data_IF_826336906860
#
_entry.id   IF_826336906860
#
_cell.length_a   1.000
_cell.length_b   1.000
_cell.length_c   1.000
_cell.angle_alpha   90.00
_cell.angle_beta   90.00
_cell.angle_gamma   90.00
#
_symmetry.space_group_name_H-M   'P 1'
#
loop_
_entity.id
_entity.type
_entity.pdbx_description
1 polymer ?
#
# COMPACT_ATOMS: atom_id res chain seq x y z
N UNK A 1 10.98 -4.61 -7.82
CA UNK A 1 9.75 -4.53 -8.06
C UNK A 1 8.82 -4.97 -7.18
N UNK A 2 8.62 -4.77 -5.67
CA UNK A 2 7.76 -6.05 -5.03
C UNK A 2 6.16 -5.94 -6.13
N UNK A 3 5.67 -5.14 -6.39
CA UNK A 3 4.30 -5.11 -6.68
C UNK A 3 3.80 -6.26 -7.80
N UNK A 4 5.03 -6.09 -8.62
CA UNK A 4 5.23 -7.20 -9.82
C UNK A 4 5.12 -8.55 -9.23
N UNK A 5 5.78 -8.33 -8.24
CA UNK A 5 6.33 -9.97 -7.33
C UNK A 5 4.84 -10.72 -6.71
N UNK A 6 4.24 -9.31 -5.89
CA UNK A 6 2.95 -9.57 -5.51
C UNK A 6 2.08 -10.07 -6.88
N UNK A 7 1.80 -9.30 -7.62
CA UNK A 7 0.67 -9.73 -8.75
C UNK A 7 1.18 -11.29 -9.45
N UNK A 8 1.66 -11.71 -9.16
CA UNK A 8 2.57 -13.16 -9.78
C UNK A 8 1.79 -14.15 -8.98
N UNK A 9 1.70 -13.97 -7.56
CA UNK A 9 1.73 -14.84 -6.31
C UNK A 9 0.14 -14.90 -6.35
N UNK A 10 -0.90 -13.83 -6.43
CA UNK A 10 -1.62 -13.20 -5.86
C UNK A 10 -3.04 -13.17 -6.71
N UNK A 11 -3.07 -13.15 -7.90
CA UNK A 11 -4.04 -12.69 -8.56
C UNK A 11 -5.49 -11.87 -9.17
N UNK A 12 -5.06 -11.06 -7.55
CA UNK A 12 -5.53 -10.08 -6.94
C UNK A 12 -4.66 -8.31 -6.83
N UNK A 13 -5.57 -7.46 -7.39
CA UNK A 13 -4.66 -6.65 -7.24
C UNK A 13 -5.61 -5.46 -6.37
N UNK A 14 -6.64 -5.63 -5.75
CA UNK A 14 -7.15 -5.06 -4.83
C UNK A 14 -6.47 -4.77 -3.66
N UNK A 15 -5.99 -3.82 -2.85
CA UNK A 15 -5.08 -3.44 -1.84
C UNK A 15 -5.56 -2.35 -1.16
N UNK A 16 -6.33 -2.17 0.08
CA UNK A 16 -6.62 -1.29 1.08
C UNK A 16 -5.05 -0.69 1.99
N UNK A 17 -4.91 0.56 1.45
CA UNK A 17 -3.78 0.58 2.69
C UNK A 17 -4.69 1.95 3.79
N UNK A 18 -4.18 1.45 4.52
CA UNK A 18 -4.40 1.88 6.06
C UNK A 18 -3.49 2.10 6.55
N UNK A 19 -4.60 3.60 6.82
CA UNK A 19 -3.34 5.16 7.38
C UNK A 19 -3.97 5.65 8.86
N UNK A 20 -2.87 6.31 9.40
CA UNK A 20 -3.56 7.32 10.40
C UNK A 20 -4.26 8.37 9.46
N UNK A 21 -5.16 9.14 10.27
CA UNK A 21 -6.24 9.89 9.69
C UNK A 21 -5.58 11.25 8.80
N UNK A 22 -4.70 11.36 9.68
CA UNK A 22 -4.31 12.88 9.03
C UNK A 22 -2.97 12.45 7.61
N UNK A 23 -2.79 11.44 7.62
CA UNK A 23 -2.07 10.75 6.23
C UNK A 23 -2.98 10.30 5.38
N UNK A 24 -4.10 10.14 5.86
CA UNK A 24 -4.79 9.35 4.65
C UNK A 24 -5.48 10.74 3.92
N UNK A 25 -5.51 11.77 4.81
CA UNK A 25 -6.50 13.32 4.53
C UNK A 25 -5.47 13.74 3.84
N UNK A 26 -4.37 13.58 4.08
CA UNK A 26 -3.25 14.20 2.87
C UNK A 26 -3.34 13.26 1.48
N UNK A 27 -3.05 12.14 2.11
CA UNK A 27 -2.85 11.19 0.80
C UNK A 27 -4.42 11.70 -0.24
N UNK A 28 -5.08 11.64 0.05
CA UNK A 28 -6.56 11.95 -0.45
C UNK A 28 -7.02 13.08 -1.64
N UNK A 29 -6.55 14.35 -0.39
CA UNK A 29 -6.56 15.50 -0.93
C UNK A 29 -5.39 16.12 -1.87
N UNK A 30 -4.09 16.25 -0.90
CA UNK A 30 -2.95 16.77 -2.34
C UNK A 30 -2.40 15.73 -3.01
N UNK A 31 -2.19 14.74 -2.68
CA UNK A 31 -1.30 13.48 -2.99
C UNK A 31 -2.10 12.48 -4.80
N UNK A 32 -3.49 12.47 -4.35
CA UNK A 32 -4.82 11.57 -5.28
C UNK A 32 -4.28 11.80 -6.44
N UNK A 33 -3.61 12.77 -7.32
CA UNK A 33 -3.27 12.38 -8.32
C UNK A 33 -2.06 11.26 -8.82
N UNK A 34 -1.08 11.85 -7.93
CA UNK A 34 0.44 10.97 -7.80
C UNK A 34 0.15 9.56 -7.08
N UNK A 35 -1.40 9.23 -6.44
CA UNK A 35 -1.66 7.60 -5.96
C UNK A 35 -2.53 7.35 -7.41
N UNK A 36 -2.85 8.01 -8.09
CA UNK A 36 -3.77 7.50 -9.31
C UNK A 36 -2.15 7.06 -10.32
N UNK A 37 -1.25 7.96 -10.75
CA UNK A 37 -0.60 7.49 -11.53
C UNK A 37 0.44 6.34 -10.98
N UNK A 38 0.67 6.07 -9.95
CA UNK A 38 1.21 4.78 -9.38
C UNK A 38 0.50 3.77 -9.68
N UNK A 39 -0.98 3.53 -9.38
CA UNK A 39 -1.91 2.82 -9.88
C UNK A 39 -2.00 2.17 -10.80
N UNK A 40 -2.26 3.52 -11.95
CA UNK A 40 -2.13 3.18 -13.57
C UNK A 40 -0.35 2.19 -14.18
N UNK A 41 0.30 3.07 -13.95
CA UNK A 41 1.45 2.30 -13.97
C UNK A 41 1.66 0.95 -13.54
N UNK A 42 1.42 0.52 -12.48
CA UNK A 42 1.19 -0.74 -11.78
C UNK A 42 -0.12 -1.55 -11.79
N UNK A 43 -0.87 -0.79 -12.43
CA UNK A 43 -2.63 -1.84 -12.90
C UNK A 43 -2.47 -1.91 -11.53
N UNK A 44 -2.73 -1.66 -10.38
CA UNK A 44 -3.14 -2.04 -8.83
C UNK A 44 -4.52 -0.97 -8.92
N UNK A 45 -5.61 -1.55 -7.78
CA UNK A 45 -6.51 -0.42 -7.12
C UNK A 45 -5.83 -0.69 -5.36
N UNK A 46 -5.29 1.14 -5.20
CA UNK A 46 -5.75 1.00 -3.62
C UNK A 46 -6.36 1.74 -2.69
N UNK A 47 -7.25 1.29 -2.47
CA UNK A 47 -8.13 2.05 -1.48
C UNK A 47 -7.61 2.75 0.08
N UNK A 48 -7.64 3.88 -0.39
CA UNK A 48 -7.24 4.48 1.36
C UNK A 48 -8.14 4.32 2.13
N UNK A 49 -8.11 3.92 3.68
CA UNK A 49 -8.21 3.72 4.33
C UNK A 49 -8.12 4.30 6.15
N UNK A 50 -8.84 5.36 6.58
CA UNK A 50 -8.11 5.59 8.01
C UNK A 50 -8.42 4.34 8.76
N UNK A 51 -7.46 4.23 9.87
CA UNK A 51 -7.50 3.65 11.09
C UNK A 51 -6.67 4.32 12.22
N UNK A 52 -7.55 4.24 13.35
CA UNK A 52 -7.36 5.20 14.48
C UNK A 52 -6.04 3.90 15.31
N UNK A 53 -5.97 2.51 14.98
CA UNK A 53 -4.91 1.85 15.86
C UNK A 53 -3.85 2.15 14.74
N UNK A 54 -3.55 2.97 13.75
CA UNK A 54 -2.38 2.56 13.17
C UNK A 54 -1.86 4.36 13.26
N UNK A 55 -0.62 3.74 14.07
CA UNK A 55 0.07 5.62 14.71
C UNK A 55 0.29 6.13 13.05
N UNK A 56 0.83 7.81 13.14
CA UNK A 56 1.14 8.50 12.58
C UNK A 56 2.00 8.12 11.88
N UNK A 57 3.20 7.18 12.23
CA UNK A 57 4.55 6.95 11.51
C UNK A 57 4.10 5.31 10.82
N UNK A 58 2.82 4.88 10.85
CA UNK A 58 2.74 3.41 10.46
C UNK A 58 1.93 3.35 9.16
N UNK A 59 1.67 2.17 8.95
CA UNK A 59 0.83 1.80 7.70
C UNK A 59 0.38 0.85 7.93
N UNK A 60 -0.49 0.13 6.75
CA UNK A 60 -0.87 -1.52 6.89
C UNK A 60 -1.42 -1.45 5.37
N UNK A 61 -1.01 -2.72 4.89
CA UNK A 61 -1.45 -3.08 3.46
C UNK A 61 -2.07 -4.04 3.87
N UNK A 62 -3.80 -4.02 3.21
CA UNK A 62 -4.71 -5.44 3.54
C UNK A 62 -4.83 -5.55 2.20
N UNK A 63 -5.17 -7.21 2.40
CA UNK A 63 -5.34 -7.60 0.98
C UNK A 63 -6.98 -7.43 1.04
N UNK A 64 -7.77 -6.96 -0.10
CA UNK A 64 -8.62 -6.55 -0.28
C UNK A 64 -9.83 -7.78 -0.37
N UNK A 65 -9.27 -8.87 -0.64
CA UNK A 65 -9.94 -10.14 -0.67
C UNK A 65 -10.22 -10.87 0.67
N UNK A 66 -8.92 -10.56 1.38
CA UNK A 66 -8.98 -12.04 2.53
C UNK A 66 -9.08 -11.45 3.82
N UNK A 67 -8.40 -9.74 3.78
CA UNK A 67 -8.23 -9.21 5.01
C UNK A 67 -7.24 -9.39 5.66
N UNK A 68 -6.12 -9.85 4.75
CA UNK A 68 -4.62 -10.76 5.43
C UNK A 68 -4.03 -9.06 5.16
N UNK A 69 -3.25 -9.05 6.61
CA UNK A 69 -2.12 -8.08 6.59
C UNK A 69 -0.59 -8.58 5.77
N UNK A 70 -0.84 -8.00 4.71
CA UNK A 70 0.54 -8.06 3.84
C UNK A 70 1.46 -7.22 3.81
N UNK A 71 2.02 -6.21 4.52
CA UNK A 71 2.95 -5.24 4.77
C UNK A 71 3.82 -5.98 4.67
N UNK A 72 4.28 -6.55 5.42
CA UNK A 72 5.27 -7.56 5.48
C UNK A 72 5.88 -8.17 4.14
N UNK A 73 4.76 -8.26 3.33
CA UNK A 73 5.06 -9.20 2.05
C UNK A 73 5.69 -7.95 1.06
N UNK A 74 5.18 -6.84 1.49
CA UNK A 74 5.04 -5.78 0.28
C UNK A 74 6.85 -4.36 1.11
N UNK A 75 7.42 -4.82 2.04
CA UNK A 75 8.53 -4.61 2.44
C UNK A 75 9.74 -4.61 1.18
N UNK A 76 10.29 -3.52 0.62
CA UNK A 76 11.14 -3.84 0.22
C UNK A 76 12.43 -4.39 1.07
N UNK A 77 12.50 -5.70 1.16
CA UNK A 77 13.96 -6.38 1.38
C UNK A 77 15.06 -5.13 0.90
N UNK A 78 15.65 -4.52 1.97
CA UNK A 78 16.78 -3.75 1.46
C UNK A 78 18.00 -4.65 0.87
N UNK A 79 17.41 -4.65 -0.63
CA UNK A 79 18.52 -5.54 -1.82
C UNK A 79 19.76 -4.40 -1.73
N UNK A 80 20.61 -4.07 -1.20
CA UNK A 80 22.22 -4.13 -1.12
C UNK A 80 22.43 -2.50 -0.97
N UNK A 81 22.12 -2.08 0.35
CA UNK A 81 23.33 -1.52 1.38
C UNK A 81 23.68 -1.90 2.23
N UNK A 82 25.13 -2.32 2.99
CA UNK A 82 25.68 -2.51 3.96
C UNK A 82 26.34 -4.35 3.91
N UNK A 83 27.16 -4.94 3.06
CA UNK A 83 28.60 -4.71 3.23
C UNK A 83 29.18 -4.82 2.34
#
# INVERSE_FOLDING_TARGET
>A
HWLRRYKSKHRDLRIRLQLHEENAEYITKDKKNILRGLMWKNFVHIKIETNKDIRRDEFRFIRSKTGKDITNEMSLDKDGSIT
#
